data_IF_463706946366
#
_entry.id   IF_463706946366
#
_cell.length_a   1.000
_cell.length_b   1.000
_cell.length_c   1.000
_cell.angle_alpha   90.00
_cell.angle_beta   90.00
_cell.angle_gamma   90.00
#
_symmetry.space_group_name_H-M   'P 1'
#
loop_
_entity.id
_entity.type
_entity.pdbx_description
1 polymer ?
#
# COMPACT_ATOMS: atom_id res chain seq x y z
N UNK A 1 0.03 5.91 -18.30
CA UNK A 1 -0.91 6.79 -18.83
C UNK A 1 -0.29 8.44 -18.71
N UNK A 2 0.22 8.67 -17.57
CA UNK A 2 0.98 10.06 -18.00
C UNK A 2 2.41 9.97 -17.98
N UNK A 3 3.16 8.87 -17.82
CA UNK A 3 4.18 9.11 -18.79
C UNK A 3 4.25 9.16 -20.26
N UNK A 4 3.14 8.74 -20.86
CA UNK A 4 2.80 8.55 -22.74
C UNK A 4 2.61 9.49 -22.70
N UNK A 5 2.02 10.27 -21.98
CA UNK A 5 1.62 11.58 -22.46
C UNK A 5 2.45 12.84 -22.30
N UNK A 6 3.53 12.79 -21.30
CA UNK A 6 4.61 13.78 -21.30
C UNK A 6 5.89 13.38 -22.34
N UNK A 7 6.00 12.77 -23.06
CA UNK A 7 7.07 12.51 -23.79
C UNK A 7 8.48 12.21 -23.38
N UNK A 8 8.19 12.23 -22.16
CA UNK A 8 9.58 12.88 -20.96
C UNK A 8 9.75 11.22 -19.82
N UNK A 9 10.30 10.22 -20.56
CA UNK A 9 10.47 8.63 -20.21
C UNK A 9 11.84 9.17 -19.30
N UNK A 10 12.63 9.54 -19.35
CA UNK A 10 13.48 9.89 -18.25
C UNK A 10 13.89 10.15 -16.71
N UNK A 11 13.52 9.79 -16.36
CA UNK A 11 13.57 10.17 -14.50
C UNK A 11 12.34 9.82 -14.16
N UNK A 12 11.42 9.31 -15.07
CA UNK A 12 10.02 9.13 -14.51
C UNK A 12 9.80 8.04 -13.14
N UNK A 13 10.69 6.99 -13.00
CA UNK A 13 10.58 6.22 -11.83
C UNK A 13 11.25 7.30 -10.49
N UNK A 14 12.20 7.83 -10.65
CA UNK A 14 12.68 8.58 -9.76
C UNK A 14 12.17 9.73 -9.42
N UNK A 15 10.94 10.45 -10.08
CA UNK A 15 10.41 11.73 -10.37
C UNK A 15 8.66 11.45 -9.45
N UNK A 16 8.35 9.70 -9.73
CA UNK A 16 7.24 9.59 -8.90
C UNK A 16 7.37 8.61 -7.73
N UNK A 17 9.41 8.34 -7.35
CA UNK A 17 9.36 8.00 -5.82
C UNK A 17 9.87 6.70 -5.47
N UNK A 18 9.17 5.82 -6.77
CA UNK A 18 9.82 4.58 -7.37
C UNK A 18 10.72 4.31 -7.23
N UNK A 19 11.61 4.63 -7.58
CA UNK A 19 13.70 4.54 -6.79
C UNK A 19 13.36 4.80 -5.38
N UNK A 20 12.55 5.80 -4.58
CA UNK A 20 13.01 6.33 -3.71
C UNK A 20 13.36 5.31 -2.66
N UNK A 21 12.17 3.94 -2.58
CA UNK A 21 12.54 3.05 -1.02
C UNK A 21 12.41 1.88 -1.92
N UNK A 22 13.09 1.03 -1.20
CA UNK A 22 13.87 -0.31 -1.29
C UNK A 22 12.80 -1.37 -1.19
N UNK A 23 11.47 -1.49 -1.94
CA UNK A 23 10.47 -2.52 -1.61
C UNK A 23 11.34 -3.63 -2.94
N UNK A 24 11.22 -4.83 -2.08
CA UNK A 24 11.72 -5.83 -2.98
C UNK A 24 10.59 -6.07 -4.43
N UNK A 25 11.65 -5.77 -5.72
CA UNK A 25 11.07 -6.30 -6.85
C UNK A 25 9.89 -7.37 -6.87
N UNK A 26 9.01 -6.98 -7.48
CA UNK A 26 8.00 -8.23 -8.14
C UNK A 26 8.82 -8.74 -8.72
N UNK A 27 9.56 -10.44 -8.50
CA UNK A 27 10.47 -11.14 -9.37
C UNK A 27 9.72 -12.33 -10.33
N UNK A 28 8.18 -12.50 -9.71
CA UNK A 28 7.68 -13.56 -10.18
C UNK A 28 6.36 -12.76 -10.22
N UNK A 29 5.07 -13.00 -11.78
CA UNK A 29 4.05 -12.87 -11.44
C UNK A 29 3.03 -13.40 -10.09
N UNK A 30 2.17 -12.65 -9.57
CA UNK A 30 1.68 -12.93 -8.06
C UNK A 30 -0.40 -13.19 -8.67
N UNK A 31 -0.82 -14.23 -8.46
CA UNK A 31 -2.16 -14.43 -8.72
C UNK A 31 -2.64 -14.99 -7.43
N UNK A 32 -3.93 -14.61 -6.93
CA UNK A 32 -4.36 -15.78 -6.05
C UNK A 32 -5.92 -16.75 -6.35
N UNK A 33 -5.49 -18.27 -6.07
CA UNK A 33 -5.80 -19.15 -6.69
C UNK A 33 -7.86 -18.58 -6.90
N UNK A 34 -8.53 -18.04 -5.63
CA UNK A 34 -9.91 -17.89 -5.53
C UNK A 34 -10.16 -17.43 -6.58
N UNK A 35 -9.60 -15.91 -7.00
CA UNK A 35 -9.62 -15.09 -8.15
C UNK A 35 -9.51 -16.05 -9.71
N UNK A 36 -8.66 -16.70 -10.10
CA UNK A 36 -8.78 -18.10 -11.19
C UNK A 36 -9.84 -18.58 -10.96
N UNK A 37 -10.39 -18.83 -9.96
CA UNK A 37 -11.01 -20.11 -10.00
C UNK A 37 -12.96 -18.84 -10.27
N UNK A 38 -12.64 -17.95 -10.09
CA UNK A 38 -13.88 -16.84 -9.66
C UNK A 38 -13.82 -16.32 -11.65
N UNK A 39 -12.73 -15.87 -11.90
CA UNK A 39 -12.73 -15.08 -13.65
C UNK A 39 -12.79 -16.89 -14.81
N UNK A 40 -12.41 -17.62 -14.30
CA UNK A 40 -12.86 -18.74 -14.97
C UNK A 40 -14.27 -19.31 -14.91
N UNK A 41 -15.18 -19.03 -13.96
CA UNK A 41 -16.22 -19.21 -13.68
C UNK A 41 -17.33 -18.43 -14.58
N UNK A 42 -16.84 -17.03 -14.23
CA UNK A 42 -17.14 -15.62 -15.15
C UNK A 42 -17.18 -15.31 -16.44
N UNK A 43 -16.10 -16.05 -16.76
CA UNK A 43 -15.29 -15.15 -18.24
C UNK A 43 -15.13 -16.48 -18.68
N UNK A 44 -14.79 -17.82 -18.32
CA UNK A 44 -13.99 -18.88 -19.23
C UNK A 44 -12.80 -19.01 -19.73
N UNK A 45 -12.22 -17.73 -19.09
CA UNK A 45 -10.91 -17.05 -18.94
C UNK A 45 -10.02 -16.64 -18.27
N UNK A 46 -8.35 -16.83 -17.71
CA UNK A 46 -8.08 -15.93 -16.37
C UNK A 46 -7.14 -15.18 -16.83
N UNK A 47 -6.70 -14.10 -16.57
CA UNK A 47 -5.40 -12.72 -16.68
C UNK A 47 -5.51 -12.47 -15.51
N UNK A 48 -4.22 -11.62 -15.76
CA UNK A 48 -2.91 -11.39 -14.30
C UNK A 48 -4.00 -9.98 -13.74
N UNK A 49 -4.38 -9.70 -12.62
CA UNK A 49 -4.53 -9.12 -11.57
C UNK A 49 -3.65 -7.47 -11.74
N UNK A 50 -3.88 -6.65 -12.08
CA UNK A 50 -2.94 -5.73 -11.85
C UNK A 50 -2.40 -5.22 -10.26
N UNK A 51 -3.07 -5.40 -9.21
CA UNK A 51 -2.96 -5.06 -8.15
C UNK A 51 -2.81 -6.11 -7.11
N UNK A 52 -2.54 -7.57 -7.78
CA UNK A 52 -1.99 -8.58 -7.13
C UNK A 52 -0.43 -8.04 -7.32
N UNK A 53 0.11 -7.56 -8.46
CA UNK A 53 1.63 -7.19 -9.24
C UNK A 53 2.06 -6.09 -7.81
N UNK A 54 1.37 -5.16 -7.22
CA UNK A 54 1.81 -4.05 -6.45
C UNK A 54 2.68 -4.21 -5.17
N UNK A 55 3.72 -3.83 -5.14
CA UNK A 55 4.93 -3.54 -4.00
C UNK A 55 4.03 -3.90 -2.66
N UNK A 56 4.45 -4.75 -1.47
CA UNK A 56 4.18 -4.45 -0.50
C UNK A 56 2.43 -5.67 -0.29
N UNK A 57 2.14 -5.96 -1.42
CA UNK A 57 0.88 -6.69 -1.51
C UNK A 57 0.77 -8.21 -1.28
N UNK A 58 0.68 -8.76 -0.15
CA UNK A 58 0.99 -10.33 0.15
C UNK A 58 -0.23 -10.76 0.22
N UNK A 59 -1.25 -10.14 0.24
CA UNK A 59 -2.49 -11.67 0.23
C UNK A 59 -3.57 -10.63 -1.07
N UNK A 60 -4.57 -11.35 -1.43
CA UNK A 60 -5.77 -11.28 -2.27
C UNK A 60 -6.55 -9.78 -1.66
N UNK A 61 -6.55 -8.89 -1.98
CA UNK A 61 -7.63 -7.66 -1.58
C UNK A 61 -8.96 -8.04 -1.77
N UNK A 62 -9.61 -9.22 -2.48
CA UNK A 62 -10.98 -9.90 -2.26
C UNK A 62 -10.65 -10.22 -1.02
N UNK A 63 -10.14 -11.82 -1.35
CA UNK A 63 -10.43 -12.37 -0.50
C UNK A 63 -9.55 -13.25 0.79
N UNK A 64 -8.32 -12.17 0.78
CA UNK A 64 -7.64 -11.86 2.32
C UNK A 64 -6.70 -13.12 2.10
N UNK A 65 -6.49 -14.17 1.56
CA UNK A 65 -5.72 -15.10 1.14
C UNK A 65 -4.48 -14.77 0.74
N UNK A 66 -3.44 -15.20 1.44
CA UNK A 66 -2.05 -15.27 0.97
C UNK A 66 -1.62 -15.48 -0.61
N UNK A 67 -1.30 -14.32 -1.62
CA UNK A 67 -0.90 -14.30 -2.78
C UNK A 67 -0.07 -15.71 -3.23
N UNK A 68 -0.14 -16.39 -4.21
CA UNK A 68 1.17 -17.05 -4.35
C UNK A 68 2.09 -16.90 -6.24
N UNK A 69 2.94 -17.33 -5.66
CA UNK A 69 4.28 -17.15 -6.86
C UNK A 69 3.96 -17.67 -7.75
N UNK A 70 3.78 -17.41 -9.10
CA UNK A 70 3.52 -17.88 -10.48
C UNK A 70 5.12 -18.57 -11.05
N UNK A 71 4.80 -19.26 -11.84
CA UNK A 71 6.12 -19.95 -12.73
C UNK A 71 6.51 -18.48 -13.51
N UNK A 72 5.93 -17.32 -14.01
CA UNK A 72 6.67 -16.51 -14.84
C UNK A 72 7.36 -15.02 -14.10
N UNK A 73 8.14 -15.42 -14.19
CA UNK A 73 9.37 -14.68 -14.62
C UNK A 73 8.75 -13.19 -14.97
N UNK A 74 8.68 -11.93 -14.19
CA UNK A 74 9.01 -10.54 -14.19
C UNK A 74 10.05 -9.87 -15.29
N UNK A 75 11.45 -10.58 -15.31
CA UNK A 75 12.42 -10.40 -15.39
C UNK A 75 13.32 -10.47 -16.35
N UNK A 76 12.82 -12.31 -16.80
CA UNK A 76 13.44 -12.82 -17.75
C UNK A 76 12.63 -13.32 -19.40
N UNK A 77 11.65 -12.81 -19.24
CA UNK A 77 10.89 -12.66 -20.92
C UNK A 77 11.24 -11.36 -21.91
N UNK A 78 10.87 -11.52 -22.71
CA UNK A 78 11.02 -10.76 -23.71
C UNK A 78 9.65 -10.04 -23.37
N UNK A 79 9.37 -8.42 -24.00
CA UNK A 79 8.64 -7.95 -23.34
C UNK A 79 7.20 -7.99 -24.53
N UNK A 80 7.89 -8.92 -25.86
CA UNK A 80 6.65 -9.15 -26.73
C UNK A 80 6.32 -10.66 -26.64
N UNK A 81 6.49 -11.73 -25.12
CA UNK A 81 5.70 -12.57 -24.76
C UNK A 81 4.87 -12.27 -24.18
N UNK A 82 3.59 -12.92 -24.25
CA UNK A 82 2.43 -13.07 -23.33
C UNK A 82 2.24 -14.34 -23.04
N UNK A 83 2.53 -14.23 -21.80
CA UNK A 83 1.92 -15.59 -20.98
C UNK A 83 1.03 -15.52 -20.06
N UNK A 84 0.05 -16.52 -20.86
CA UNK A 84 -1.57 -16.29 -19.45
C UNK A 84 -1.60 -16.67 -18.19
N UNK A 85 -2.39 -16.14 -17.29
CA UNK A 85 -2.61 -16.86 -15.93
C UNK A 85 -3.15 -18.07 -16.03
N UNK A 86 -3.23 -19.06 -16.85
CA UNK A 86 -3.57 -20.37 -16.68
C UNK A 86 -2.90 -21.72 -15.76
N UNK A 87 -3.52 -22.34 -15.72
CA UNK A 87 -3.40 -23.62 -14.77
C UNK A 87 -1.48 -23.92 -15.05
N UNK A 88 -1.17 -24.06 -16.24
CA UNK A 88 0.63 -24.34 -16.00
C UNK A 88 1.34 -23.05 -15.74
N UNK A 89 1.05 -21.72 -15.61
CA UNK A 89 1.96 -20.80 -14.92
C UNK A 89 1.50 -20.34 -13.51
N UNK A 90 0.05 -20.89 -13.36
CA UNK A 90 -0.41 -20.83 -12.03
C UNK A 90 -0.90 -21.93 -11.40
N UNK A 91 0.14 -22.98 -11.38
CA UNK A 91 0.53 -24.32 -10.27
C UNK A 91 -0.52 -24.03 -8.71
N UNK A 92 -1.64 -25.19 -8.68
CA UNK A 92 -2.19 -25.31 -7.71
C UNK A 92 -1.20 -24.97 -6.05
N UNK A 93 -0.13 -25.77 -6.60
CA UNK A 93 0.36 -25.99 -5.57
C UNK A 93 1.57 -24.59 -4.62
N UNK A 94 2.02 -23.94 -6.03
CA UNK A 94 2.82 -22.89 -5.71
C UNK A 94 2.67 -22.09 -4.63
N UNK A 95 4.20 -22.16 -4.43
CA UNK A 95 4.61 -21.42 -2.93
C UNK A 95 3.72 -20.09 -2.73
N UNK A 96 3.33 -19.89 -1.55
CA UNK A 96 2.70 -18.83 -0.93
C UNK A 96 3.73 -17.47 -0.50
N UNK A 97 3.65 -16.45 -0.49
CA UNK A 97 4.55 -15.66 -0.85
C UNK A 97 4.14 -15.46 1.28
N UNK A 98 3.40 -16.04 1.49
CA UNK A 98 3.34 -15.78 3.45
C UNK A 98 2.94 -16.60 3.52
N UNK A 99 3.38 -17.13 5.11
CA UNK A 99 2.54 -18.33 5.77
C UNK A 99 2.01 -18.43 6.85
N UNK A 100 2.00 -17.12 7.08
CA UNK A 100 0.76 -16.73 8.34
C UNK A 100 -0.66 -17.16 8.66
N UNK A 101 -0.99 -17.73 9.20
CA UNK A 101 -2.50 -18.16 9.58
C UNK A 101 -3.18 -17.05 10.84
N UNK A 102 -2.38 -16.32 11.05
CA UNK A 102 -2.79 -14.99 12.27
C UNK A 102 -4.07 -14.32 11.62
N UNK A 103 -4.93 -14.26 11.92
CA UNK A 103 -6.08 -13.63 11.41
C UNK A 103 -6.00 -12.01 11.44
N UNK A 104 -5.25 -11.55 12.73
CA UNK A 104 -4.94 -10.08 12.61
C UNK A 104 -3.85 -9.51 11.40
N UNK A 105 -2.56 -10.20 11.48
CA UNK A 105 -1.85 -10.37 10.14
C UNK A 105 -2.62 -10.31 8.98
N UNK A 106 -3.23 -10.80 8.89
CA UNK A 106 -3.78 -11.17 7.16
C UNK A 106 -5.05 -10.11 7.40
N UNK A 107 -5.65 -9.81 8.09
CA UNK A 107 -6.42 -8.63 8.33
C UNK A 107 -5.75 -6.93 7.61
N UNK A 108 -4.79 -7.07 9.16
CA UNK A 108 -3.80 -5.62 8.06
C UNK A 108 -2.45 -5.80 7.17
N UNK A 109 -2.65 -6.90 6.68
CA UNK A 109 -2.00 -7.14 4.73
C UNK A 109 -3.57 -6.74 4.24
N UNK A 110 -4.25 -7.30 4.42
CA UNK A 110 -5.81 -7.18 3.73
C UNK A 110 -6.45 -5.56 3.26
N UNK A 111 -6.15 -5.08 4.46
CA UNK A 111 -6.06 -3.80 4.70
C UNK A 111 -5.26 -2.85 3.86
N UNK A 112 -4.13 -2.89 3.47
CA UNK A 112 -3.27 -2.46 3.33
C UNK A 112 -3.08 -2.87 1.23
N UNK A 113 -3.19 -4.07 1.12
CA UNK A 113 -3.90 -4.41 -0.15
C UNK A 113 -5.03 -3.63 -0.86
N UNK A 114 -5.97 -3.19 -0.10
CA UNK A 114 -6.95 -2.64 -0.37
C UNK A 114 -6.82 -1.46 -0.76
N UNK A 115 -6.19 -0.57 0.19
CA UNK A 115 -5.99 0.45 -0.26
C UNK A 115 -5.08 0.73 -1.11
N UNK A 116 -3.70 0.10 -1.31
CA UNK A 116 -3.21 -0.18 -2.58
C UNK A 116 -3.35 -0.16 -3.94
N UNK A 117 -4.88 -1.00 -3.96
CA UNK A 117 -5.43 -0.95 -5.03
C UNK A 117 -6.73 -0.01 -5.29
N UNK A 118 -7.34 0.23 -4.30
CA UNK A 118 -7.77 1.92 -4.40
C UNK A 118 -7.05 3.29 -4.49
N UNK A 119 -5.56 2.90 -4.45
CA UNK A 119 -4.99 4.20 -4.91
C UNK A 119 -4.81 3.78 -6.72
N UNK A 120 -4.42 2.56 -7.06
CA UNK A 120 -4.51 2.16 -8.33
C UNK A 120 -5.61 2.72 -9.17
N UNK A 121 -6.86 2.16 -8.61
CA UNK A 121 -7.86 2.82 -9.42
C UNK A 121 -8.72 4.32 -9.24
N UNK A 122 -8.17 4.72 -8.35
CA UNK A 122 -8.40 6.16 -7.66
C UNK A 122 -7.42 6.62 -7.31
N UNK A 123 -6.79 7.24 -8.44
CA UNK A 123 -5.43 7.83 -7.43
C UNK A 123 -5.56 9.28 -6.96
N UNK A 124 -6.30 9.75 -6.92
CA UNK A 124 -6.79 11.04 -5.99
C UNK A 124 -6.38 12.29 -7.11
N UNK A 125 -6.68 13.33 -5.97
CA UNK A 125 -6.11 14.60 -7.16
C UNK A 125 -4.41 14.90 -6.76
N UNK A 126 -4.12 15.05 -7.62
CA UNK A 126 -2.43 15.70 -7.91
C UNK A 126 -2.31 16.98 -6.98
N UNK A 127 -1.21 16.60 -6.32
CA UNK A 127 -0.70 17.41 -5.04
C UNK A 127 0.75 17.68 -5.63
N UNK A 128 0.93 19.14 -5.38
CA UNK A 128 2.45 19.30 -5.58
C UNK A 128 3.26 19.07 -4.39
N UNK A 129 4.68 19.12 -4.04
CA UNK A 129 5.27 18.89 -3.06
C UNK A 129 4.94 19.27 -1.55
N UNK A 130 4.67 20.65 -1.74
CA UNK A 130 3.98 21.78 -0.56
C UNK A 130 2.98 21.32 -0.06
N UNK A 131 1.83 20.65 -1.33
CA UNK A 131 0.45 20.61 -0.84
C UNK A 131 0.44 18.98 -0.28
N UNK A 132 1.35 17.93 -0.62
CA UNK A 132 1.45 17.08 0.40
C UNK A 132 2.47 17.04 1.59
N UNK A 133 3.10 17.98 1.72
CA UNK A 133 3.85 18.89 3.15
C UNK A 133 2.82 18.94 3.83
N UNK A 134 1.90 19.71 3.26
CA UNK A 134 0.94 21.04 4.04
C UNK A 134 -0.17 19.38 5.18
N UNK A 135 -0.89 18.73 3.92
CA UNK A 135 -2.02 17.74 3.75
C UNK A 135 -1.05 16.87 5.03
N UNK A 136 -0.23 15.95 5.42
CA UNK A 136 0.64 15.50 6.43
C UNK A 136 0.59 16.45 7.22
N UNK A 137 1.59 17.28 7.52
CA UNK A 137 1.14 18.19 8.95
C UNK A 137 -0.30 18.04 9.75
N UNK A 138 -1.14 18.88 8.86
CA UNK A 138 -2.45 19.12 8.80
C UNK A 138 -3.04 17.77 9.59
N UNK A 139 -3.08 16.24 9.09
CA UNK A 139 -3.31 15.37 9.51
C UNK A 139 -2.63 14.72 10.78
N UNK A 140 -1.39 14.75 10.83
CA UNK A 140 -0.22 14.82 11.98
C UNK A 140 -0.73 15.35 13.59
N UNK A 141 -0.89 17.27 13.38
CA UNK A 141 -1.92 17.50 13.87
C UNK A 141 -3.28 17.33 14.23
N UNK A 142 -3.63 17.61 13.67
CA UNK A 142 -4.88 16.66 14.24
C UNK A 142 -5.16 15.03 14.90
N UNK A 143 -4.23 14.39 14.32
CA UNK A 143 -3.96 13.04 15.36
C UNK A 143 -2.78 13.10 16.85
N UNK A 144 -2.87 14.51 17.33
CA UNK A 144 -1.93 15.14 18.36
C UNK A 144 -0.36 14.23 18.26
N UNK A 145 -0.54 14.23 16.56
CA UNK A 145 1.38 14.06 16.80
C UNK A 145 2.45 14.62 16.17
N UNK A 146 2.15 16.34 16.69
CA UNK A 146 2.84 17.51 15.85
C UNK A 146 2.27 18.44 17.56
N UNK A 147 3.30 19.08 17.91
CA UNK A 147 3.16 20.42 18.49
C UNK A 147 2.36 21.61 18.06
N UNK A 148 3.14 21.87 16.87
CA UNK A 148 2.17 23.03 15.84
C UNK A 148 2.71 22.50 14.61
N UNK A 149 1.78 23.15 13.89
CA UNK A 149 1.89 23.24 12.08
C UNK A 149 2.98 22.72 11.57
N UNK A 150 4.31 23.20 12.32
CA UNK A 150 5.50 23.29 11.81
C UNK A 150 6.73 21.94 12.41
N UNK A 151 6.31 21.69 13.40
CA UNK A 151 6.97 20.94 14.52
C UNK A 151 5.95 19.49 14.92
N UNK A 152 6.79 18.28 14.42
CA UNK A 152 6.18 17.10 14.67
C UNK A 152 7.16 16.38 15.66
N UNK A 153 6.26 15.59 16.78
CA UNK A 153 6.79 14.78 17.59
C UNK A 153 7.27 13.23 16.94
N UNK A 154 8.87 13.44 16.45
CA UNK A 154 9.33 12.62 15.54
C UNK A 154 8.79 10.99 16.00
N UNK A 155 9.44 10.94 17.43
CA UNK A 155 9.95 9.95 18.64
C UNK A 155 8.42 9.66 19.10
N UNK A 156 7.18 10.26 19.15
CA UNK A 156 6.11 10.03 19.04
C UNK A 156 5.19 9.30 17.86
N UNK A 157 5.43 9.82 16.71
CA UNK A 157 4.96 9.08 15.49
C UNK A 157 5.51 7.87 15.26
N UNK A 158 7.14 8.16 15.63
CA UNK A 158 7.71 6.90 15.32
C UNK A 158 7.08 5.52 16.20
N UNK A 159 6.81 5.70 17.18
CA UNK A 159 6.36 4.76 18.77
C UNK A 159 5.16 4.56 17.90
N UNK A 160 4.16 5.79 17.59
CA UNK A 160 2.81 5.21 17.24
C UNK A 160 2.63 4.20 15.88
N UNK A 161 3.41 4.65 15.14
CA UNK A 161 3.51 4.44 13.46
C UNK A 161 3.67 2.70 13.60
N UNK A 162 4.54 2.51 14.41
CA UNK A 162 5.77 0.99 14.71
C UNK A 162 4.56 0.17 15.51
N UNK A 163 3.50 0.45 16.55
CA UNK A 163 3.00 -0.11 17.41
C UNK A 163 1.58 -0.19 16.11
N UNK A 164 1.17 0.62 15.34
CA UNK A 164 0.03 0.45 14.53
C UNK A 164 0.53 -0.45 13.65
N UNK A 165 1.44 -1.19 12.97
CA UNK A 165 1.71 -1.73 11.74
C UNK A 165 2.70 -3.04 12.37
N UNK A 166 2.98 -3.46 14.00
CA UNK A 166 3.71 -4.32 14.37
C UNK A 166 3.90 -5.46 14.04
N UNK A 167 2.03 -5.86 13.67
CA UNK A 167 1.72 -7.14 12.89
C UNK A 167 2.40 -7.60 11.72
N UNK A 168 2.75 -6.28 10.74
CA UNK A 168 3.20 -6.03 9.16
C UNK A 168 4.48 -5.78 9.04
N UNK A 169 4.96 -4.67 10.22
CA UNK A 169 6.38 -4.29 9.57
C UNK A 169 6.99 -5.38 9.12
N UNK A 170 7.52 -6.71 9.80
CA UNK A 170 8.24 -7.85 9.25
C UNK A 170 7.92 -8.80 7.77
N UNK A 171 7.04 -8.54 7.74
CA UNK A 171 6.14 -9.17 6.57
C UNK A 171 6.41 -8.16 4.94
N UNK A 172 6.69 -6.85 5.23
CA UNK A 172 6.49 -5.96 3.83
C UNK A 172 7.36 -5.13 3.74
N UNK A 173 8.18 -6.02 2.78
CA UNK A 173 9.36 -5.44 2.01
C UNK A 173 10.01 -4.76 2.02
N UNK A 174 11.28 -4.10 2.69
CA UNK A 174 12.08 -2.51 2.75
C UNK A 174 11.16 -1.76 4.14
N UNK A 175 10.09 -2.24 5.00
CA UNK A 175 10.30 -1.62 6.06
C UNK A 175 11.19 -2.08 7.36
N UNK A 176 11.76 -2.91 7.23
CA UNK A 176 12.91 -3.58 8.16
C UNK A 176 14.22 -3.65 7.70
N UNK A 177 14.87 -3.25 8.12
CA UNK A 177 16.64 -3.38 7.82
C UNK A 177 17.14 -4.34 8.85
N UNK A 178 18.11 -5.15 8.78
CA UNK A 178 18.85 -5.97 9.86
C UNK A 178 17.55 -5.99 11.05
N UNK A 179 16.30 -6.22 11.01
CA UNK A 179 15.15 -6.13 11.95
C UNK A 179 14.86 -5.40 12.73
N UNK A 180 15.72 -3.78 12.26
CA UNK A 180 14.99 -2.41 13.02
C UNK A 180 14.00 -1.91 11.83
N UNK A 181 13.39 -1.09 12.41
CA UNK A 181 12.54 -0.14 11.21
C UNK A 181 13.16 1.06 11.18
N UNK A 182 13.17 0.92 9.38
CA UNK A 182 13.64 2.18 8.80
C UNK A 182 12.51 3.53 8.82
N UNK A 183 12.75 4.20 10.04
CA UNK A 183 11.34 5.38 10.14
C UNK A 183 11.91 6.48 9.14
N UNK A 184 13.47 6.47 8.65
CA UNK A 184 13.86 7.70 8.05
C UNK A 184 12.82 8.45 6.82
N UNK A 185 11.97 7.52 6.22
CA UNK A 185 10.97 8.56 5.25
C UNK A 185 10.11 8.23 5.65
N UNK A 186 9.43 8.22 6.93
CA UNK A 186 8.36 8.57 7.94
C UNK A 186 8.66 9.99 8.54
N UNK A 187 10.04 10.22 9.28
CA UNK A 187 10.77 11.05 9.58
C UNK A 187 10.34 12.54 8.58
N UNK A 188 11.00 12.44 7.14
CA UNK A 188 10.67 13.21 6.01
C UNK A 188 9.65 13.06 5.39
N UNK A 189 8.66 12.78 5.70
CA UNK A 189 6.95 12.90 5.12
C UNK A 189 6.46 13.47 6.45
N UNK A 190 6.64 13.49 7.09
CA UNK A 190 6.07 14.28 8.79
C UNK A 190 6.74 16.00 8.26
N UNK A 191 8.12 16.08 8.20
CA UNK A 191 8.53 17.45 8.12
C UNK A 191 8.50 18.19 6.76
N UNK A 192 9.27 17.53 5.70
CA UNK A 192 8.87 18.61 4.31
C UNK A 192 9.33 17.37 3.23
N UNK A 193 8.62 17.35 2.40
CA UNK A 193 8.01 16.50 1.08
C UNK A 193 9.44 17.34 0.50
N UNK A 194 10.40 17.21 0.02
CA UNK A 194 11.65 17.75 -0.92
C UNK A 194 11.87 16.61 -1.99
N UNK A 195 11.36 15.58 -1.98
CA UNK A 195 11.56 14.23 -3.09
C UNK A 195 9.75 13.48 -3.43
N UNK A 196 9.27 12.87 -3.93
CA UNK A 196 8.39 12.18 -4.51
C UNK A 196 8.80 10.79 -3.64
N UNK A 197 7.74 10.42 -2.81
CA UNK A 197 7.89 9.75 -1.80
C UNK A 197 7.25 7.86 -2.75
N UNK A 198 7.59 7.12 -2.48
CA UNK A 198 7.19 5.65 -2.93
C UNK A 198 5.45 5.59 -2.48
N UNK A 199 4.48 5.00 -3.44
CA UNK A 199 3.24 4.64 -3.63
C UNK A 199 2.89 4.33 -2.07
N UNK A 200 4.23 3.13 -1.81
CA UNK A 200 3.51 2.04 -0.48
C UNK A 200 3.86 3.55 0.71
N UNK A 201 4.33 4.20 0.96
CA UNK A 201 4.83 4.98 1.97
C UNK A 201 4.02 5.67 2.21
N UNK A 202 3.15 6.31 1.13
CA UNK A 202 1.73 7.31 1.11
C UNK A 202 0.77 6.30 1.84
N UNK A 203 0.35 5.00 0.93
CA UNK A 203 -0.49 4.07 1.66
C UNK A 203 -0.68 3.47 2.94
N UNK A 204 1.13 3.43 3.44
CA UNK A 204 1.21 3.35 4.95
C UNK A 204 1.06 4.12 6.21
N UNK A 205 1.77 5.90 5.64
CA UNK A 205 0.83 6.88 6.78
C UNK A 205 -0.19 6.93 6.55
N UNK A 206 -1.14 6.99 5.68
CA UNK A 206 -2.49 6.85 5.37
C UNK A 206 -3.27 6.31 6.17
N UNK A 207 -3.20 4.60 5.93
CA UNK A 207 -3.54 3.74 6.77
C UNK A 207 -3.89 3.77 8.07
N UNK A 208 -2.28 4.45 9.01
CA UNK A 208 -1.92 4.73 10.20
C UNK A 208 -2.72 5.81 10.85
N UNK A 209 -2.53 7.20 9.46
CA UNK A 209 -3.60 8.54 9.72
C UNK A 209 -5.08 7.89 10.35
N UNK A 210 -5.58 7.31 9.28
CA UNK A 210 -7.04 7.17 9.23
C UNK A 210 -7.69 6.33 10.73
N UNK A 211 -6.61 5.26 10.73
CA UNK A 211 -7.33 4.69 12.17
C UNK A 211 -6.64 5.52 13.85
N UNK A 212 -5.66 6.90 13.71
CA UNK A 212 -5.65 7.57 14.19
C UNK A 212 -7.15 8.39 14.66
N UNK A 213 -7.41 8.95 13.68
CA UNK A 213 -8.30 9.62 12.88
C UNK A 213 -9.79 9.12 13.77
N UNK A 214 -10.14 7.98 13.26
CA UNK A 214 -11.09 6.86 13.79
C UNK A 214 -11.20 6.70 15.88
N UNK A 215 -9.92 6.37 15.90
CA UNK A 215 -9.58 6.39 17.03
C UNK A 215 -10.20 7.40 18.25
N UNK A 216 -9.84 9.14 17.18
CA UNK A 216 -9.94 10.13 18.50
C UNK A 216 -11.12 10.65 17.99
N UNK A 217 -12.03 10.15 17.06
CA UNK A 217 -13.08 10.86 16.52
C UNK A 217 -14.16 9.39 16.12
N UNK A 218 -14.21 8.80 17.31
CA UNK A 218 -15.58 7.60 16.85
C UNK A 218 -16.63 7.75 16.24
N UNK A 219 -17.42 8.64 16.17
CA UNK A 219 -18.26 9.02 15.85
C UNK A 219 -18.20 9.96 14.58
N UNK A 220 -17.21 10.36 14.14
CA UNK A 220 -16.68 11.19 13.26
C UNK A 220 -16.49 12.78 13.84
N UNK A 221 -16.33 14.21 12.54
CA UNK A 221 -16.49 15.25 13.35
C UNK A 221 -17.63 16.12 13.22
N UNK A 222 -17.69 16.22 14.39
CA UNK A 222 -19.15 16.80 14.67
C UNK A 222 -19.23 18.29 13.69
N UNK A 223 -20.43 18.77 13.73
CA UNK A 223 -21.95 18.53 14.52
C UNK A 223 -22.38 17.04 14.26
N UNK A 224 -22.58 16.46 14.93
CA UNK A 224 -23.24 15.22 14.55
C UNK A 224 -24.59 15.21 14.84
N UNK A 225 -25.64 15.35 13.94
CA UNK A 225 -27.06 14.84 13.71
C UNK A 225 -27.35 14.18 15.48
N UNK A 226 -27.96 15.42 15.77
CA UNK A 226 -29.17 14.81 17.05
C UNK A 226 -30.01 13.59 16.59
N UNK A 227 -30.13 11.92 16.68
CA UNK A 227 -30.70 10.87 16.24
C UNK A 227 -32.24 10.56 17.60
N UNK A 228 -32.11 11.53 17.93
CA UNK A 228 -33.51 11.56 19.16
C UNK A 228 -34.54 12.31 18.05
N UNK A 229 -35.75 11.60 18.16
CA UNK A 229 -36.81 12.35 17.19
C UNK A 229 -37.96 13.24 18.05
N UNK A 230 -37.56 12.96 19.50
CA UNK A 230 -38.03 13.61 20.14
C UNK A 230 -38.11 15.48 20.59
N UNK A 231 -38.42 16.45 19.97
CA UNK A 231 -37.87 17.68 20.07
C UNK A 231 -38.02 18.29 21.19
#
# INVERSE_FOLDING_TARGET
>A
RIAMKSGQTDGLFVRLGMAAFRVGRVTRLRFCPECLREMQARYGETYWRRDHQLPGVLVCPEHGCPLRASGVSTTAWSRHVFVPADRMACPWNAPALMSSRNERVLAGLQRLARASRALLENPGPHRSLPQWTMHYRQRLQAAGLAYSAHRVDQQRLNEAFRRHHHEVLGLVPGLLEDGRFRGDWLAAMGRKHRKAFHPLQHVLLQDFLDHQELALHPFGQAPWPCLNPLP
#
